data_IF_886250237140
#
_entry.id   IF_886250237140
#
_cell.length_a   1.000
_cell.length_b   1.000
_cell.length_c   1.000
_cell.angle_alpha   90.00
_cell.angle_beta   90.00
_cell.angle_gamma   90.00
#
_symmetry.space_group_name_H-M   'P 1'
#
loop_
_entity.id
_entity.type
_entity.pdbx_description
1 polymer ?
#
# COMPACT_ATOMS: atom_id res chain seq x y z
N UNK A 1 -33.52 -4.01 -17.81
CA UNK A 1 -32.96 -4.47 -17.38
C UNK A 1 -31.91 -3.90 -16.96
N UNK A 2 -31.65 -2.93 -16.08
CA UNK A 2 -30.29 -2.30 -15.47
C UNK A 2 -29.48 -2.67 -14.91
N UNK A 3 -28.11 -2.52 -15.45
CA UNK A 3 -26.47 -2.55 -15.28
C UNK A 3 -26.19 -1.77 -14.60
N UNK A 4 -26.26 -1.96 -13.32
CA UNK A 4 -25.95 -0.93 -12.68
C UNK A 4 -24.36 -1.19 -11.89
N UNK A 5 -23.50 -0.44 -11.70
CA UNK A 5 -21.83 -0.82 -11.47
C UNK A 5 -22.03 -1.20 -10.41
N UNK A 6 -21.66 -2.92 -10.14
CA UNK A 6 -21.51 -3.45 -8.79
C UNK A 6 -20.32 -2.61 -8.03
N UNK A 7 -20.31 -1.44 -7.37
CA UNK A 7 -19.40 -1.08 -6.72
C UNK A 7 -18.58 -2.17 -6.03
N UNK A 8 -17.88 -2.66 -5.72
CA UNK A 8 -17.14 -3.75 -5.50
C UNK A 8 -16.57 -3.40 -4.02
N UNK A 9 -17.41 -3.86 -2.89
CA UNK A 9 -17.48 -3.53 -1.60
C UNK A 9 -16.24 -4.47 -1.33
N UNK A 10 -15.32 -4.32 -1.87
CA UNK A 10 -14.28 -5.10 -1.82
C UNK A 10 -13.08 -4.97 -0.21
N UNK A 11 -13.20 -6.23 0.51
CA UNK A 11 -13.04 -6.16 1.68
C UNK A 11 -11.68 -5.06 2.35
N UNK A 12 -11.48 -4.10 2.71
CA UNK A 12 -10.19 -3.68 3.49
C UNK A 12 -9.24 -3.73 2.65
N UNK A 13 -8.76 -4.38 1.86
CA UNK A 13 -7.77 -4.60 1.06
C UNK A 13 -7.11 -3.50 -0.35
N UNK A 14 -8.62 -2.69 -0.70
CA UNK A 14 -8.61 -1.92 -1.63
C UNK A 14 -8.07 -0.40 -0.82
N UNK A 15 -8.10 -0.54 0.51
CA UNK A 15 -7.49 0.82 1.13
C UNK A 15 -6.27 0.98 0.83
N UNK A 16 -5.77 1.87 0.21
CA UNK A 16 -4.28 1.91 -1.00
C UNK A 16 -4.03 2.91 0.01
N UNK A 17 -2.78 3.06 -0.09
CA UNK A 17 -1.75 4.83 0.55
C UNK A 17 -0.48 4.66 -0.19
N UNK A 18 -0.75 5.77 -0.83
CA UNK A 18 0.72 6.12 -1.49
C UNK A 18 1.83 6.71 -0.19
N UNK A 19 2.90 5.91 -0.49
CA UNK A 19 4.25 6.11 1.00
C UNK A 19 5.48 6.65 -0.13
N UNK A 20 6.25 7.46 0.25
CA UNK A 20 7.57 8.33 -0.23
C UNK A 20 8.35 6.70 0.77
N UNK A 21 8.83 5.53 0.73
CA UNK A 21 10.66 4.96 1.25
C UNK A 21 11.10 5.88 1.96
N UNK A 22 11.55 5.76 2.92
CA UNK A 22 12.54 7.04 3.67
C UNK A 22 14.18 6.22 3.85
N UNK A 23 13.80 5.04 4.04
CA UNK A 23 15.00 3.77 4.04
C UNK A 23 14.95 2.51 3.19
N UNK A 24 16.30 1.81 2.82
CA UNK A 24 15.84 0.58 1.84
C UNK A 24 15.33 -0.24 3.37
N UNK A 25 14.36 -0.78 2.57
CA UNK A 25 13.54 -2.04 3.42
C UNK A 25 13.77 -3.83 2.54
N UNK A 26 13.30 -3.55 1.14
CA UNK A 26 13.66 -4.58 0.45
C UNK A 26 12.35 -5.29 -0.04
N UNK A 27 12.65 -5.95 -0.55
CA UNK A 27 10.96 -6.76 -1.02
C UNK A 27 10.46 -7.25 0.20
N UNK A 28 9.02 -7.46 0.21
CA UNK A 28 8.03 -7.31 1.23
C UNK A 28 6.54 -8.41 0.56
N UNK A 29 6.23 -8.87 1.51
CA UNK A 29 4.44 -9.51 1.12
C UNK A 29 3.76 -8.86 1.08
N UNK A 30 2.90 -8.14 0.27
CA UNK A 30 1.68 -7.51 0.46
C UNK A 30 0.41 -8.46 1.21
N UNK A 31 -0.65 -7.76 2.32
CA UNK A 31 -1.41 -8.50 1.52
C UNK A 31 -2.67 -9.59 1.16
N UNK A 32 -2.54 -8.10 -0.19
CA UNK A 32 -2.85 -8.86 -0.95
C UNK A 32 -2.24 -10.09 -2.56
N UNK A 33 -1.47 -10.60 -1.49
CA UNK A 33 -0.55 -11.84 -1.97
C UNK A 33 0.19 -10.76 -2.97
N UNK A 34 0.76 -9.69 -3.34
CA UNK A 34 1.83 -9.18 -4.43
C UNK A 34 3.02 -9.10 -3.24
N UNK A 35 4.00 -8.99 -4.18
CA UNK A 35 5.62 -8.88 -3.84
C UNK A 35 5.68 -7.15 -4.16
N UNK A 36 6.57 -6.86 -3.70
CA UNK A 36 6.79 -5.25 -3.33
C UNK A 36 8.36 -4.87 -3.04
N UNK A 37 9.15 -4.05 -4.01
CA UNK A 37 10.30 -4.16 -3.43
C UNK A 37 10.32 -2.61 -3.37
N UNK A 38 11.25 -2.55 -1.73
CA UNK A 38 10.98 -0.72 -1.77
C UNK A 38 12.47 -0.63 -1.28
N UNK A 39 12.66 0.22 -2.29
CA UNK A 39 14.38 0.96 -1.92
C UNK A 39 13.90 2.44 -1.45
N UNK A 40 14.84 2.83 -0.85
CA UNK A 40 14.84 4.38 -0.47
C UNK A 40 14.26 5.30 -1.32
N UNK A 41 14.13 6.44 -1.38
CA UNK A 41 13.11 7.46 -1.62
C UNK A 41 12.37 6.80 -3.05
N UNK A 42 11.84 5.96 -3.11
CA UNK A 42 10.65 5.07 -3.79
C UNK A 42 9.31 5.66 -3.64
N UNK A 43 8.82 5.83 -4.52
CA UNK A 43 7.34 6.33 -3.84
C UNK A 43 6.64 5.21 -4.49
N UNK A 44 5.50 4.65 -3.78
CA UNK A 44 4.74 3.15 -4.32
C UNK A 44 3.34 3.24 -3.81
N UNK A 45 2.41 2.64 -4.21
CA UNK A 45 1.61 2.68 -3.83
C UNK A 45 0.86 1.05 -2.66
N UNK A 46 0.83 1.03 -1.62
CA UNK A 46 0.77 -0.08 -1.32
C UNK A 46 -0.60 -0.24 -0.47
N UNK A 47 -1.29 -1.55 0.21
CA UNK A 47 -2.23 -1.80 1.06
C UNK A 47 -2.23 -1.06 2.61
N UNK A 48 -2.74 -0.58 2.67
CA UNK A 48 -2.52 0.36 4.08
C UNK A 48 -2.14 -0.66 5.61
N UNK A 49 -2.49 -1.69 5.42
CA UNK A 49 -2.23 -2.37 6.64
C UNK A 49 -0.80 -2.66 6.16
N UNK A 50 0.03 -2.64 4.80
CA UNK A 50 1.38 -2.50 4.87
C UNK A 50 2.12 -1.40 4.67
N UNK A 51 1.32 -0.08 4.72
CA UNK A 51 2.13 1.02 4.79
C UNK A 51 1.95 1.21 6.53
N UNK A 52 0.96 1.20 6.59
CA UNK A 52 0.93 1.73 8.29
C UNK A 52 2.60 1.37 9.12
N UNK A 53 2.66 0.36 9.50
CA UNK A 53 3.61 -0.58 10.32
C UNK A 53 5.03 0.12 9.25
N UNK A 54 5.40 0.52 8.31
CA UNK A 54 6.38 1.50 7.79
C UNK A 54 6.39 3.06 8.50
N UNK A 55 5.10 3.36 8.23
CA UNK A 55 5.64 4.94 8.37
C UNK A 55 5.54 4.71 9.58
N UNK A 56 4.99 4.27 10.69
CA UNK A 56 5.05 3.74 12.36
C UNK A 56 7.08 3.76 13.07
N UNK A 57 7.77 3.22 12.04
CA UNK A 57 9.17 3.02 12.20
C UNK A 57 10.13 3.95 11.67
N UNK A 58 8.77 5.16 11.33
CA UNK A 58 10.07 6.35 10.13
C UNK A 58 10.61 5.38 8.91
N UNK A 59 10.05 4.05 8.21
CA UNK A 59 10.46 3.90 6.90
C UNK A 59 9.80 4.36 5.76
N UNK A 60 9.05 4.87 5.63
CA UNK A 60 8.22 5.67 4.94
C UNK A 60 7.23 6.73 5.71
N UNK A 61 6.66 7.59 4.27
CA UNK A 61 5.69 8.58 4.45
C UNK A 61 5.04 9.02 3.80
N UNK A 62 3.58 9.20 4.52
CA UNK A 62 2.39 9.38 3.92
C UNK A 62 2.71 10.28 2.33
N UNK A 63 2.15 10.28 1.47
CA UNK A 63 1.89 11.32 0.70
C UNK A 63 0.41 11.46 0.08
N UNK A 64 -0.19 12.06 0.99
CA UNK A 64 -1.83 12.47 0.87
C UNK A 64 -2.32 13.54 -0.60
#
# INVERSE_FOLDING_TARGET
TSDGPTAHDTPAHDDRTTVRITRDVGPILGVDDREYDLASEDVVTLPAENADPLVQRDAAERLD
#
